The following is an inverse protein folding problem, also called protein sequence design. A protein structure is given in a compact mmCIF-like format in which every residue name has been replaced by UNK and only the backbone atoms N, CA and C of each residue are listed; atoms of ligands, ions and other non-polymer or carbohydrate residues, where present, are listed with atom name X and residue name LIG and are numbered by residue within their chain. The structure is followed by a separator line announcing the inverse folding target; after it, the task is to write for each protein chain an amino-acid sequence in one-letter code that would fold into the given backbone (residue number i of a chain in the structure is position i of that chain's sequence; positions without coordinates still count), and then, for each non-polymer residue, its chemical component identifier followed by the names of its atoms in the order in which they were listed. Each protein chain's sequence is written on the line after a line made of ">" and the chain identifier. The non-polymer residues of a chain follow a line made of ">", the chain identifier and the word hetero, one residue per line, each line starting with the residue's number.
data_IF_266023088312
#
_entry.id   IF_266023088312
#
_cell.length_a   1.000
_cell.length_b   1.000
_cell.length_c   1.000
_cell.angle_alpha   90.00
_cell.angle_beta   90.00
_cell.angle_gamma   90.00
#
_symmetry.space_group_name_H-M   'P 1'
#
loop_
_entity.id
_entity.type
_entity.pdbx_description
1 polymer ?
#
# COMPACT_ATOMS: atom_id res chain seq x y z
N UNK A 1 -18.13 4.35 18.71
CA UNK A 1 -18.80 3.51 17.22
C UNK A 1 -20.10 3.67 17.38
N UNK A 2 -20.39 4.14 16.26
CA UNK A 2 -21.63 4.48 15.28
C UNK A 2 -22.36 3.25 15.59
N UNK A 3 -24.13 3.25 15.15
CA UNK A 3 -24.76 2.44 15.90
C UNK A 3 -24.60 1.70 14.79
N UNK A 4 -24.53 2.00 13.44
CA UNK A 4 -24.83 1.30 12.45
C UNK A 4 -23.71 0.75 11.62
N UNK A 5 -22.40 1.05 12.38
CA UNK A 5 -21.35 0.23 12.10
C UNK A 5 -21.73 -0.94 12.40
N UNK A 6 -21.08 -2.27 11.26
CA UNK A 6 -21.14 -3.14 11.38
C UNK A 6 -19.59 -4.09 11.42
N UNK A 7 -19.40 -4.94 12.47
CA UNK A 7 -18.45 -5.04 13.80
C UNK A 7 -18.54 -6.86 13.66
N UNK A 8 -17.32 -7.07 12.69
CA UNK A 8 -17.56 -8.92 13.23
C UNK A 8 -17.05 -9.77 14.31
N UNK A 9 -16.90 -10.69 14.50
CA UNK A 9 -16.83 -11.23 16.06
C UNK A 9 -14.86 -11.16 16.51
N UNK A 10 -15.17 -11.30 17.61
CA UNK A 10 -13.91 -10.77 18.12
C UNK A 10 -13.44 -9.45 18.07
N UNK A 11 -13.62 -8.67 17.77
CA UNK A 11 -13.44 -7.12 16.95
C UNK A 11 -12.71 -6.65 18.51
N UNK A 12 -11.89 -6.21 18.66
CA UNK A 12 -10.95 -5.03 19.71
C UNK A 12 -11.22 -3.54 19.56
N UNK A 13 -12.18 -2.86 20.29
CA UNK A 13 -11.37 -1.51 20.00
C UNK A 13 -11.13 -0.82 21.30
N UNK A 14 -9.94 -0.30 21.34
CA UNK A 14 -9.83 0.61 22.35
C UNK A 14 -10.31 1.98 22.54
N UNK A 15 -10.04 2.37 23.31
CA UNK A 15 -10.71 3.57 24.06
C UNK A 15 -9.52 4.77 23.59
N UNK A 16 -10.94 5.86 22.89
CA UNK A 16 -11.03 7.14 21.98
C UNK A 16 -10.17 6.66 20.45
N UNK A 17 -10.92 5.21 19.79
CA UNK A 17 -11.09 5.40 19.05
C UNK A 17 -12.64 5.41 18.21
N UNK A 18 -12.54 5.91 17.08
CA UNK A 18 -13.79 6.79 16.26
C UNK A 18 -13.74 5.71 15.45
N UNK A 19 -15.47 5.24 15.20
CA UNK A 19 -15.89 4.33 14.23
C UNK A 19 -17.00 5.19 13.90
N UNK A 20 -17.59 5.57 12.19
CA UNK A 20 -18.21 6.02 11.28
C UNK A 20 -19.59 5.12 11.47
N UNK A 21 -20.29 5.91 11.11
CA UNK A 21 -21.14 5.31 10.09
C UNK A 21 -20.67 4.56 8.49
N UNK A 22 -21.91 3.32 7.94
CA UNK A 22 -21.56 3.00 6.76
C UNK A 22 -20.34 2.48 6.92
N UNK A 23 -19.54 1.84 7.97
CA UNK A 23 -18.46 0.77 8.11
C UNK A 23 -18.34 -0.27 8.21
N UNK A 24 -17.43 -1.43 7.73
CA UNK A 24 -17.66 -2.87 8.02
C UNK A 24 -16.40 -3.36 8.41
N UNK A 25 -16.05 -3.94 9.27
CA UNK A 25 -14.59 -4.56 9.83
C UNK A 25 -15.10 -6.20 9.86
N UNK A 26 -14.42 -6.56 9.20
CA UNK A 26 -14.34 -8.26 9.47
C UNK A 26 -13.73 -8.61 11.04
N UNK A 27 -13.91 -10.55 11.19
CA UNK A 27 -13.33 -10.91 12.36
C UNK A 27 -11.74 -10.71 13.00
N UNK A 28 -11.53 -10.85 14.21
CA UNK A 28 -10.41 -10.71 15.08
C UNK A 28 -9.80 -9.73 14.78
N UNK A 29 -10.47 -8.19 14.38
CA UNK A 29 -9.40 -7.23 14.40
C UNK A 29 -9.39 -6.10 15.64
N UNK A 30 -8.10 -5.51 15.35
CA UNK A 30 -7.48 -4.86 16.66
C UNK A 30 -7.51 -3.87 16.01
N UNK A 31 -8.21 -2.43 16.71
CA UNK A 31 -8.56 -1.19 16.56
C UNK A 31 -7.95 -0.62 17.40
N UNK A 32 -6.51 0.01 17.78
CA UNK A 32 -5.39 0.36 18.52
C UNK A 32 -6.43 2.32 18.98
N UNK A 33 -6.06 2.58 20.19
CA UNK A 33 -6.79 3.88 20.61
C UNK A 33 -6.40 5.04 19.37
N UNK A 34 -6.47 6.16 19.47
CA UNK A 34 -7.42 7.65 18.60
C UNK A 34 -7.30 6.83 17.26
N UNK A 35 -7.66 5.65 16.87
CA UNK A 35 -7.36 5.72 15.44
C UNK A 35 -8.97 5.89 14.75
N UNK A 36 -9.13 6.49 13.54
CA UNK A 36 -10.21 7.25 12.95
C UNK A 36 -10.39 6.45 11.71
N UNK A 37 -11.49 5.63 11.52
CA UNK A 37 -12.28 4.65 10.57
C UNK A 37 -13.41 5.37 9.84
N UNK A 38 -13.66 6.38 9.19
CA UNK A 38 -14.52 6.99 8.92
C UNK A 38 -15.06 6.46 7.79
N UNK A 39 -16.52 6.54 7.43
CA UNK A 39 -17.73 6.06 6.50
C UNK A 39 -17.27 5.72 4.97
N UNK A 40 -17.48 4.67 4.18
CA UNK A 40 -17.11 4.35 3.16
C UNK A 40 -16.19 2.62 3.10
N UNK A 41 -15.64 2.80 5.03
CA UNK A 41 -14.55 1.14 4.71
C UNK A 41 -15.27 -0.05 4.80
N UNK A 42 -14.32 -0.66 4.12
CA UNK A 42 -14.96 -2.19 3.95
C UNK A 42 -13.51 -2.72 4.04
N UNK A 43 -13.38 -3.69 5.62
CA UNK A 43 -12.31 -4.63 5.97
C UNK A 43 -12.43 -5.56 6.36
N UNK A 44 -11.59 -6.20 6.12
CA UNK A 44 -11.65 -7.88 5.67
C UNK A 44 -11.20 -8.01 7.04
N UNK A 45 -10.53 -9.47 7.68
CA UNK A 45 -9.92 -10.05 8.94
C UNK A 45 -9.31 -9.46 9.63
N UNK A 46 -8.56 -10.05 10.89
CA UNK A 46 -7.23 -9.86 11.22
C UNK A 46 -6.27 -8.86 10.87
N UNK A 47 -6.85 -7.52 10.83
CA UNK A 47 -6.45 -6.47 10.42
C UNK A 47 -6.28 -6.01 12.20
N UNK A 48 -4.96 -4.90 12.01
CA UNK A 48 -3.96 -4.49 13.32
C UNK A 48 -4.24 -3.06 13.24
N UNK A 49 -4.48 -2.21 13.00
CA UNK A 49 -5.35 -0.43 13.29
C UNK A 49 -4.39 0.08 14.59
N UNK A 50 -3.04 1.01 14.21
CA UNK A 50 -2.40 1.39 15.10
C UNK A 50 -3.15 2.72 15.23
N UNK A 51 -2.47 3.62 16.67
CA UNK A 51 -2.58 4.77 16.89
C UNK A 51 -2.51 5.91 15.76
N UNK A 52 -3.60 6.85 15.82
CA UNK A 52 -3.69 8.02 14.84
C UNK A 52 -3.74 7.57 13.40
N UNK A 53 -4.09 6.40 13.40
CA UNK A 53 -3.90 5.78 11.72
C UNK A 53 -6.01 6.26 11.21
N UNK A 54 -5.72 6.98 10.13
CA UNK A 54 -6.88 7.48 9.92
C UNK A 54 -7.33 6.74 8.48
N UNK A 55 -8.09 5.86 8.30
CA UNK A 55 -8.75 4.87 7.07
C UNK A 55 -10.26 5.50 6.55
N UNK A 56 -10.28 5.87 5.46
CA UNK A 56 -10.96 6.24 4.41
C UNK A 56 -11.66 7.70 4.62
N UNK A 57 -10.03 8.58 4.85
CA UNK A 57 -10.18 10.00 4.77
C UNK A 57 -10.61 10.43 3.32
N UNK A 58 -10.94 11.73 3.73
CA UNK A 58 -11.83 12.20 2.71
C UNK A 58 -10.68 12.34 1.08
N UNK A 59 -11.05 11.91 0.24
CA UNK A 59 -10.05 12.31 -0.99
C UNK A 59 -8.84 13.81 -0.93
N UNK A 60 -8.17 14.18 -1.11
CA UNK A 60 -7.07 15.48 -1.19
C UNK A 60 -7.00 15.85 -2.70
N UNK A 61 -8.44 15.63 -3.92
CA UNK A 61 -8.18 16.02 -5.00
C UNK A 61 -9.19 17.26 -5.12
N UNK A 62 -9.22 17.84 -5.77
CA UNK A 62 -9.93 19.16 -6.36
C UNK A 62 -11.08 18.46 -6.94
N UNK A 63 -10.92 17.59 -7.75
CA UNK A 63 -12.16 17.10 -8.06
C UNK A 63 -13.20 16.17 -7.64
N UNK A 64 -12.79 15.67 -6.05
CA UNK A 64 -13.72 15.17 -5.42
C UNK A 64 -15.33 16.09 -4.47
N UNK A 65 -16.54 15.94 -5.47
CA UNK A 65 -17.32 16.38 -5.03
C UNK A 65 -18.52 15.93 -3.73
N UNK A 66 -17.93 14.90 -2.99
CA UNK A 66 -18.82 14.75 -1.74
C UNK A 66 -19.23 13.35 -1.96
N UNK A 67 -18.92 12.41 -3.35
CA UNK A 67 -19.40 11.30 -3.43
C UNK A 67 -19.06 10.17 -2.70
N UNK A 68 -19.91 9.31 -3.02
CA UNK A 68 -19.91 7.91 -2.31
C UNK A 68 -18.68 7.20 -3.07
N UNK A 69 -17.87 6.93 -1.68
CA UNK A 69 -16.52 6.37 -2.44
C UNK A 69 -16.00 5.66 -0.96
N UNK A 70 -15.74 4.79 -1.56
CA UNK A 70 -14.54 3.52 -0.64
C UNK A 70 -13.56 2.92 -0.07
N UNK A 71 -13.01 3.03 0.81
CA UNK A 71 -12.08 2.02 0.90
C UNK A 71 -11.82 0.32 1.11
N UNK A 72 -11.37 -0.44 0.35
CA UNK A 72 -11.62 -2.09 0.70
C UNK A 72 -10.16 -2.19 1.28
N UNK A 73 -10.17 -3.26 2.02
CA UNK A 73 -8.48 -3.50 2.90
C UNK A 73 -9.14 -5.11 2.93
N UNK A 74 -8.06 -5.83 2.43
CA UNK A 74 -8.13 -7.28 2.65
C UNK A 74 -8.15 -8.05 4.44
N UNK A 75 -7.49 -8.70 4.26
CA UNK A 75 -7.46 -9.91 5.37
C UNK A 75 -5.29 -9.32 5.65
N UNK A 76 -5.29 -9.36 7.43
CA UNK A 76 -4.35 -9.78 7.95
C UNK A 76 -3.13 -8.83 7.32
N UNK A 77 -3.38 -7.25 7.15
CA UNK A 77 -2.54 -6.02 7.43
C UNK A 77 -2.39 -5.63 8.51
N UNK A 78 -1.46 -5.24 8.80
CA UNK A 78 -0.63 -4.14 9.71
C UNK A 78 -0.44 -2.96 9.31
N UNK A 79 -1.23 -1.97 9.87
CA UNK A 79 -1.42 -0.47 9.89
C UNK A 79 -0.92 0.14 10.52
N UNK A 80 0.32 0.79 10.83
CA UNK A 80 0.64 1.57 11.98
C UNK A 80 0.82 2.81 12.08
N UNK A 81 1.21 3.41 13.08
CA UNK A 81 0.73 4.84 13.53
C UNK A 81 0.50 5.51 12.77
N UNK A 82 -0.34 6.73 12.46
CA UNK A 82 -0.55 7.70 11.85
C UNK A 82 -0.51 7.42 10.56
N UNK A 83 -0.79 6.11 9.62
CA UNK A 83 -1.07 6.38 8.39
C UNK A 83 -2.12 6.52 7.93
N UNK A 84 -2.15 7.30 6.77
CA UNK A 84 -3.47 7.53 6.14
C UNK A 84 -4.09 6.86 4.97
N UNK A 85 -4.86 6.81 4.82
CA UNK A 85 -5.96 6.30 3.59
C UNK A 85 -7.14 6.70 3.00
N UNK A 86 -6.77 7.12 2.06
CA UNK A 86 -7.92 7.96 1.69
C UNK A 86 -9.03 7.32 0.28
N UNK A 87 -10.47 7.37 0.63
CA UNK A 87 -10.74 6.87 0.17
C UNK A 87 -11.06 6.94 -1.75
N UNK A 88 -11.75 6.84 -2.68
CA UNK A 88 -11.68 7.22 -4.22
C UNK A 88 -12.53 8.86 -4.61
N UNK A 89 -11.91 9.40 -5.43
CA UNK A 89 -12.44 10.33 -5.42
C UNK A 89 -13.85 10.23 -6.48
N UNK A 90 -14.30 9.49 -7.03
CA UNK A 90 -15.36 9.65 -7.96
C UNK A 90 -16.36 8.26 -7.74
N UNK A 91 -17.76 8.74 -7.62
CA UNK A 91 -18.93 8.07 -7.16
C UNK A 91 -18.34 6.74 -7.93
N UNK A 92 -18.48 5.82 -7.19
CA UNK A 92 -19.21 4.52 -6.99
C UNK A 92 -17.03 3.96 -7.36
N UNK A 93 -16.12 4.89 -7.02
CA UNK A 93 -14.94 4.63 -7.13
C UNK A 93 -14.17 3.95 -5.70
N UNK A 94 -13.56 3.20 -5.96
CA UNK A 94 -12.41 2.62 -4.59
C UNK A 94 -10.68 2.64 -4.35
N UNK A 95 -10.41 2.99 -3.20
CA UNK A 95 -8.77 2.75 -2.83
C UNK A 95 -9.22 1.34 -2.60
N UNK A 96 -7.96 0.08 -2.70
CA UNK A 96 -7.95 -1.24 -2.51
C UNK A 96 -6.79 -1.37 -1.67
N UNK A 97 -6.80 -1.88 -0.70
CA UNK A 97 -5.51 -2.58 -0.17
C UNK A 97 -5.53 -4.20 -0.12
N UNK A 98 -4.91 -4.97 -0.35
CA UNK A 98 -5.32 -6.18 -0.83
C UNK A 98 -4.63 -7.05 0.75
N UNK A 99 -4.29 -7.79 0.52
CA UNK A 99 -4.04 -8.79 2.13
C UNK A 99 -2.76 -9.03 2.49
N UNK A 100 -2.22 -9.20 4.16
CA UNK A 100 -0.77 -9.11 4.17
C UNK A 100 -0.25 -8.29 3.96
N UNK A 101 -0.56 -7.32 3.85
CA UNK A 101 0.84 -5.51 3.60
C UNK A 101 0.77 -5.21 4.95
N UNK A 102 2.14 -4.52 5.03
CA UNK A 102 2.56 -3.63 6.37
C UNK A 102 3.07 -2.65 6.07
N UNK A 103 2.34 -1.72 6.58
CA UNK A 103 2.40 -0.29 6.43
C UNK A 103 3.04 0.48 7.60
N UNK A 104 4.03 0.97 7.43
CA UNK A 104 4.99 1.86 8.65
C UNK A 104 4.34 3.11 8.67
N UNK A 105 4.68 3.71 9.89
CA UNK A 105 3.90 5.09 10.94
C UNK A 105 4.37 5.72 9.59
N UNK A 106 3.16 6.39 9.59
CA UNK A 106 3.55 7.72 8.74
C UNK A 106 3.18 7.74 7.38
N UNK A 107 2.86 6.56 6.44
CA UNK A 107 2.85 5.72 5.38
C UNK A 107 1.20 7.00 4.95
N UNK A 108 1.33 7.30 3.29
CA UNK A 108 0.31 7.42 3.42
C UNK A 108 -0.20 7.14 2.09
N UNK A 109 -2.01 6.57 1.56
CA UNK A 109 -1.81 5.96 0.53
C UNK A 109 -3.24 6.79 0.10
N UNK A 110 -2.72 7.33 -1.24
CA UNK A 110 -4.13 8.35 -1.96
C UNK A 110 -5.39 7.70 -2.35
N UNK A 111 -6.24 8.64 -2.67
CA UNK A 111 -7.53 8.47 -3.27
C UNK A 111 -6.90 6.79 -4.88
N UNK A 112 -8.03 6.42 -5.14
CA UNK A 112 -7.86 5.64 -6.20
C UNK A 112 -7.10 4.71 -6.66
N UNK A 113 -6.05 4.67 -5.79
CA UNK A 113 -5.31 3.41 -5.89
C UNK A 113 -5.13 2.11 -5.01
N UNK A 114 -4.47 1.35 -6.15
CA UNK A 114 -4.37 -0.14 -6.01
C UNK A 114 -3.44 -0.93 -4.97
N UNK A 115 -3.66 -1.40 -4.08
CA UNK A 115 -2.45 -2.19 -3.64
C UNK A 115 -2.17 -3.59 -3.50
N UNK A 116 -1.59 -4.07 -4.03
CA UNK A 116 -1.74 -5.88 -4.38
C UNK A 116 -1.80 -6.55 -2.73
N UNK A 117 -1.02 -7.32 -2.52
CA UNK A 117 -1.27 -8.51 -1.40
C UNK A 117 1.04 -8.20 -0.97
N UNK A 118 1.09 -8.67 0.73
CA UNK A 118 2.29 -8.76 0.88
C UNK A 118 3.34 -8.24 0.69
N UNK A 119 2.55 -6.76 0.58
CA UNK A 119 3.57 -5.82 0.64
C UNK A 119 4.35 -4.81 1.85
N UNK A 120 5.51 -4.33 1.67
CA UNK A 120 6.09 -3.64 3.14
C UNK A 120 6.40 -2.29 2.56
N UNK A 121 5.44 -1.70 2.85
CA UNK A 121 5.64 -0.19 3.40
C UNK A 121 6.47 1.01 4.41
N UNK A 122 8.12 1.44 4.19
CA UNK A 122 8.41 1.49 5.25
C UNK A 122 8.31 3.16 5.01
N UNK A 123 8.57 3.84 6.87
CA UNK A 123 7.78 5.08 7.56
C UNK A 123 8.16 6.02 6.43
N UNK A 124 6.94 7.21 6.52
CA UNK A 124 7.06 8.23 5.58
C UNK A 124 7.07 8.54 4.04
N UNK A 125 6.70 6.58 3.76
CA UNK A 125 6.39 6.72 2.51
C UNK A 125 5.30 7.33 1.89
N UNK A 126 4.87 8.41 0.92
CA UNK A 126 3.87 8.25 -0.16
C UNK A 126 3.62 8.66 -1.12
N UNK A 127 2.21 7.48 -1.50
CA UNK A 127 1.72 6.96 -2.47
C UNK A 127 0.55 7.87 -3.27
N UNK A 128 0.87 8.55 -3.97
CA UNK A 128 -0.57 9.67 -4.54
C UNK A 128 -1.09 8.68 -5.72
N UNK A 129 -2.23 9.40 -5.78
CA UNK A 129 -3.40 9.25 -6.20
C UNK A 129 -3.84 8.11 -7.49
N UNK A 130 -4.02 7.28 -8.45
CA UNK A 130 -4.36 6.26 -9.23
C UNK A 130 -3.12 5.49 -9.35
N UNK A 131 -2.08 4.98 -8.42
CA UNK A 131 -1.60 4.27 -8.80
C UNK A 131 -1.76 2.84 -8.59
N UNK A 132 -0.84 2.03 -9.10
CA UNK A 132 -0.97 0.39 -9.10
C UNK A 132 0.46 -0.16 -8.62
N UNK A 133 0.32 -0.83 -7.40
CA UNK A 133 1.14 -1.38 -6.44
C UNK A 133 0.88 -2.56 -6.85
N UNK A 134 1.85 -3.74 -7.12
CA UNK A 134 1.61 -5.09 -7.17
C UNK A 134 1.58 -5.82 -5.99
N UNK A 135 2.07 -6.73 -6.02
CA UNK A 135 2.25 -7.49 -4.99
C UNK A 135 3.71 -7.79 -4.69
N UNK A 136 4.11 -8.17 -3.41
CA UNK A 136 5.59 -8.34 -3.10
C UNK A 136 6.53 -7.27 -3.37
N UNK A 137 5.60 -5.99 -3.06
CA UNK A 137 6.71 -4.71 -3.10
C UNK A 137 7.14 -4.59 -1.98
N UNK A 138 8.06 -3.96 -2.22
CA UNK A 138 9.20 -3.24 -0.50
C UNK A 138 9.63 -2.09 -0.74
N UNK A 139 8.77 -1.15 -0.06
CA UNK A 139 9.39 0.33 0.08
C UNK A 139 10.33 0.46 1.15
N UNK A 140 11.55 0.82 0.98
CA UNK A 140 12.24 1.46 2.14
C UNK A 140 11.70 2.82 2.86
N UNK A 141 12.72 3.75 3.53
CA UNK A 141 11.59 4.63 4.20
C UNK A 141 11.38 5.61 3.10
N UNK A 142 11.02 6.44 3.14
CA UNK A 142 10.31 7.80 2.59
C UNK A 142 10.30 7.80 0.75
N UNK A 143 9.90 6.83 0.29
CA UNK A 143 9.72 6.92 -0.84
C UNK A 143 8.74 7.66 -1.20
N UNK A 144 8.82 8.21 -2.34
CA UNK A 144 7.73 9.03 -3.27
C UNK A 144 7.10 8.77 -4.45
N UNK A 145 5.96 8.06 -4.51
CA UNK A 145 5.39 7.47 -6.38
C UNK A 145 4.33 8.76 -6.61
N UNK A 146 4.67 9.36 -7.40
CA UNK A 146 4.11 10.13 -8.07
C UNK A 146 2.67 9.70 -8.73
N UNK A 147 1.63 10.46 -9.09
CA UNK A 147 0.76 10.25 -9.45
C UNK A 147 0.28 9.54 -10.69
N UNK A 148 -0.15 8.11 -10.81
CA UNK A 148 -1.07 7.37 -11.77
C UNK A 148 0.46 5.98 -12.63
N UNK A 149 1.74 6.01 -11.15
CA UNK A 149 2.92 5.21 -11.71
C UNK A 149 1.70 3.92 -11.12
N UNK A 150 2.79 2.71 -11.69
CA UNK A 150 2.49 1.48 -11.63
C UNK A 150 3.94 0.61 -10.80
N UNK A 151 3.72 0.21 -10.06
CA UNK A 151 4.94 -0.19 -9.47
C UNK A 151 5.11 -2.05 -9.55
N UNK A 152 5.66 -2.86 -10.44
CA UNK A 152 5.64 -4.15 -10.60
C UNK A 152 5.86 -4.94 -9.35
N UNK A 153 5.66 -6.04 -9.45
CA UNK A 153 5.70 -7.51 -8.76
C UNK A 153 7.55 -7.40 -8.08
N UNK A 154 7.58 -7.84 -6.60
CA UNK A 154 8.73 -8.42 -5.97
C UNK A 154 9.96 -7.06 -6.75
N UNK A 155 9.51 -5.91 -6.65
CA UNK A 155 10.63 -4.53 -6.67
C UNK A 155 10.38 -4.41 -5.26
N UNK A 156 11.76 -3.76 -5.35
CA UNK A 156 12.12 -3.38 -3.87
C UNK A 156 12.95 -1.73 -4.22
N UNK A 157 12.63 -1.00 -3.26
CA UNK A 157 13.05 0.72 -3.43
C UNK A 157 13.70 0.55 -2.40
N UNK A 158 15.12 1.59 -2.65
CA UNK A 158 15.70 2.14 -1.17
C UNK A 158 15.06 3.90 -0.78
N UNK A 159 15.49 4.10 0.32
CA UNK A 159 14.99 4.48 1.57
C UNK A 159 15.25 6.60 0.16
N UNK A 160 14.74 6.90 0.16
CA UNK A 160 14.51 8.35 -0.60
C UNK A 160 14.29 8.45 -1.87
N UNK A 161 14.03 7.22 -2.75
CA UNK A 161 13.51 7.19 -4.25
C UNK A 161 12.73 8.27 -4.19
N UNK A 162 12.51 8.60 -5.52
CA UNK A 162 11.10 9.41 -5.70
C UNK A 162 10.95 9.05 -7.32
N UNK A 163 9.71 8.42 -7.56
CA UNK A 163 9.29 7.76 -9.25
C UNK A 163 7.98 8.59 -9.41
N UNK A 164 8.51 8.91 -10.82
CA UNK A 164 7.86 9.42 -12.29
C UNK A 164 7.03 8.95 -13.35
N UNK A 165 7.78 7.90 -12.73
CA UNK A 165 7.39 6.48 -13.87
C UNK A 165 7.51 5.11 -13.47
N UNK A 166 6.78 4.51 -14.12
CA UNK A 166 6.52 3.14 -13.84
C UNK A 166 8.01 2.35 -13.03
N UNK A 167 7.96 1.29 -12.27
CA UNK A 167 9.10 0.70 -11.53
C UNK A 167 8.62 -0.73 -12.55
N UNK A 168 9.76 -1.17 -13.26
CA UNK A 168 9.78 -2.84 -13.18
C UNK A 168 9.67 -3.53 -12.52
N UNK A 169 8.67 -5.05 -12.71
CA UNK A 169 9.05 -6.05 -11.60
C UNK A 169 10.04 -6.61 -11.27
N UNK A 170 10.90 -7.62 -10.26
CA UNK A 170 11.86 -7.98 -9.71
C UNK A 170 13.33 -7.72 -9.74
N UNK A 171 12.98 -5.62 -10.08
CA UNK A 171 14.18 -5.05 -9.70
C UNK A 171 14.93 -4.29 -8.11
N UNK A 172 15.88 -3.66 -7.71
CA UNK A 172 16.17 -2.64 -6.94
C UNK A 172 16.23 -1.05 -7.86
N UNK A 173 15.44 -0.63 -7.57
CA UNK A 173 15.46 1.24 -7.70
C UNK A 173 16.01 1.85 -6.56
N UNK A 174 17.23 2.35 -7.06
CA UNK A 174 18.16 2.92 -6.18
C UNK A 174 18.26 4.55 -6.83
N UNK A 175 19.11 5.23 -5.86
CA UNK A 175 20.03 6.84 -6.51
C UNK A 175 18.98 7.69 -6.47
N UNK A 176 19.54 8.62 -6.53
CA UNK A 176 19.08 10.42 -7.01
C UNK A 176 19.81 11.18 -8.19
N UNK A 177 18.97 11.10 -9.12
CA UNK A 177 17.73 10.66 -9.75
C UNK A 177 17.64 8.51 -9.01
N UNK A 178 16.29 8.30 -9.06
CA UNK A 178 15.90 7.08 -9.00
C UNK A 178 16.29 5.80 -9.91
N UNK A 179 17.02 5.14 -10.03
CA UNK A 179 17.27 4.47 -11.33
C UNK A 179 17.27 2.37 -11.25
N UNK A 180 17.39 1.62 -12.37
CA UNK A 180 17.81 0.69 -12.16
C UNK A 180 19.06 0.40 -11.30
N UNK A 181 18.76 -0.19 -10.69
CA UNK A 181 20.36 -0.83 -9.84
C UNK A 181 20.42 -1.98 -9.58
N UNK A 182 19.56 -3.11 -10.33
CA UNK A 182 19.79 -4.24 -10.03
C UNK A 182 18.37 -5.19 -9.99
N UNK A 183 18.59 -6.52 -10.43
CA UNK A 183 17.55 -7.55 -10.04
C UNK A 183 17.14 -7.76 -8.54
N UNK A 184 16.22 -8.04 -8.01
CA UNK A 184 16.02 -8.12 -6.24
C UNK A 184 16.82 -9.29 -6.21
N UNK A 185 17.50 -10.17 -6.23
CA UNK A 185 18.10 -11.29 -6.32
C UNK A 185 18.00 -12.16 -4.53
N UNK A 186 18.70 -11.02 -3.88
CA UNK A 186 18.54 -11.28 -2.38
C UNK A 186 17.06 -11.78 -1.94
N UNK A 187 16.19 -11.26 -1.83
CA UNK A 187 15.01 -11.01 -1.62
C UNK A 187 14.33 -12.37 -2.74
N UNK A 188 14.30 -12.36 -3.87
CA UNK A 188 13.98 -12.97 -4.40
C UNK A 188 14.22 -14.78 -4.52
N UNK A 189 15.59 -14.85 -3.98
CA UNK A 189 16.33 -16.12 -3.36
C UNK A 189 15.46 -16.56 -1.95
N UNK A 190 15.57 -15.57 -1.51
CA UNK A 190 15.17 -15.84 -0.23
C UNK A 190 13.59 -16.53 0.22
N UNK A 191 13.03 -15.79 -0.52
CA UNK A 191 11.41 -16.20 -1.00
C UNK A 191 11.22 -17.83 -1.90
N UNK A 192 12.03 -18.15 -2.58
CA UNK A 192 12.35 -19.36 -2.50
C UNK A 192 12.19 -19.79 -3.94
N UNK A 193 12.22 -18.40 -4.84
CA UNK A 193 12.72 -18.57 -5.94
C UNK A 193 14.32 -18.80 -6.78
N UNK A 194 14.13 -20.41 -7.45
CA UNK A 194 15.47 -20.84 -7.76
C UNK A 194 16.39 -19.90 -8.34
N UNK A 195 17.23 -20.05 -7.75
CA UNK A 195 18.77 -19.54 -8.86
C UNK A 195 18.95 -19.12 -10.33
N UNK A 196 18.04 -20.29 -11.28
CA UNK A 196 18.31 -20.88 -12.33
C UNK A 196 17.41 -19.39 -12.61
N UNK A 197 16.07 -18.81 -12.23
CA UNK A 197 15.22 -18.55 -12.79
C UNK A 197 15.39 -16.54 -12.19
N UNK A 198 15.94 -16.57 -11.26
CA UNK A 198 17.30 -15.64 -10.44
C UNK A 198 18.09 -14.92 -12.03
N UNK A 199 19.01 -15.70 -12.24
CA UNK A 199 19.85 -15.95 -13.57
C UNK A 199 18.94 -14.65 -14.35
N UNK A 200 18.11 -15.73 -14.94
CA UNK A 200 17.48 -15.40 -16.10
C UNK A 200 16.58 -14.08 -16.28
N UNK A 201 15.90 -13.73 -14.93
CA UNK A 201 15.88 -12.42 -14.79
C UNK A 201 16.49 -11.93 -15.10
N UNK A 202 17.83 -11.63 -14.14
CA UNK A 202 18.88 -10.94 -14.30
C UNK A 202 19.44 -10.29 -15.95
N UNK A 203 19.75 -11.10 -17.10
CA UNK A 203 20.32 -11.98 -17.72
C UNK A 203 18.69 -10.82 -19.01
N UNK A 204 17.85 -10.94 -18.50
CA UNK A 204 16.46 -10.19 -19.52
C UNK A 204 16.94 -8.46 -19.30
N UNK A 205 16.84 -8.12 -17.84
CA UNK A 205 17.52 -6.96 -17.55
C UNK A 205 18.46 -6.41 -17.74
N UNK A 206 19.72 -7.13 -18.07
CA UNK A 206 20.83 -6.78 -18.64
C UNK A 206 21.09 -6.85 -20.34
N UNK A 207 19.80 -7.07 -20.89
CA UNK A 207 19.56 -6.96 -22.44
C UNK A 207 19.11 -5.16 -22.41
N UNK A 208 18.11 -5.12 -21.56
CA UNK A 208 17.33 -3.82 -21.47
C UNK A 208 17.99 -3.35 -21.03
N UNK A 209 18.60 -2.56 -20.54
CA UNK A 209 19.18 -2.01 -19.80
C UNK A 209 21.20 -1.33 -20.31
N UNK A 210 21.42 -2.87 -20.68
CA UNK A 210 22.90 -2.52 -20.53
C UNK A 210 23.10 -2.82 -22.38
N UNK A 211 21.95 -3.35 -22.82
CA UNK A 211 22.28 -4.50 -24.50
C UNK A 211 23.06 -3.12 -25.09
N UNK A 212 24.08 -3.18 -25.67
CA UNK A 212 24.71 -2.66 -26.79
C UNK A 212 25.17 -4.53 -27.09
N UNK A 213 24.14 -4.93 -27.87
CA UNK A 213 24.72 -5.97 -28.50
C UNK A 213 25.24 -6.23 -29.98
N UNK A 214 26.43 -6.31 -30.06
CA UNK A 214 27.12 -6.61 -31.31
C UNK A 214 27.37 -8.10 -31.16
#
# INVERSE_FOLDING_TARGET
>A
VDASAKLGANVTVHPFAYIDKNVEIGDDCEIMPHVSIMSGTRMGKRNRIFNGAVIAAEPQDFNYKGDDTIVEIGDDNVIRENVVINRATNSGGKTIIGNGNFLHEGVHVSHDTHIGNHSVFGYGSKISGNCMIEDYVIFEGNVLVSQGCRVGTWSMTQTGCRFRKDVPPYIVAALEPTTYYGVNSVILMHEGMSEKIVKHISHAYRIIYHGNTS
#
